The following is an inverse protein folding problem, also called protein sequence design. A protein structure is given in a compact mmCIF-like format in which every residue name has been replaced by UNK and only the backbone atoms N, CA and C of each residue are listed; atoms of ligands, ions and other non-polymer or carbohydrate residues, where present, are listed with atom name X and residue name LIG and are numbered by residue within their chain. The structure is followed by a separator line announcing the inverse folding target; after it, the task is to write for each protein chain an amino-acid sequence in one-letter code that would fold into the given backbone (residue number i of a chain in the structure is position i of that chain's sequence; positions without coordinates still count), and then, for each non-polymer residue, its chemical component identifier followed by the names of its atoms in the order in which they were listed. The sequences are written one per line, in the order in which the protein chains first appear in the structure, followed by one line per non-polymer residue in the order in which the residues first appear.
data_IF_990248883227
#
_entry.id   IF_990248883227
#
_cell.length_a   1.000
_cell.length_b   1.000
_cell.length_c   1.000
_cell.angle_alpha   90.00
_cell.angle_beta   90.00
_cell.angle_gamma   90.00
#
_symmetry.space_group_name_H-M   'P 1'
#
loop_
_entity.id
_entity.type
_entity.pdbx_description
1 polymer ?
#
# COMPACT_ATOMS: atom_id res chain seq x y z
N UNK A 1 1.76 35.43 29.69
CA UNK A 1 1.62 34.95 28.27
C UNK A 1 2.56 34.11 27.78
N UNK A 2 3.95 32.94 28.20
CA UNK A 2 4.02 32.04 27.84
C UNK A 2 3.29 30.63 27.36
N UNK A 3 2.62 30.52 28.78
CA UNK A 3 1.28 29.53 28.83
C UNK A 3 0.47 29.69 28.23
N UNK A 4 0.16 30.24 26.97
CA UNK A 4 -0.96 30.51 26.42
C UNK A 4 0.12 30.06 24.94
N UNK A 5 1.28 30.38 24.59
CA UNK A 5 1.77 30.48 23.40
C UNK A 5 2.35 28.90 23.47
N UNK A 6 2.79 28.95 24.27
CA UNK A 6 3.09 27.23 24.01
C UNK A 6 2.17 26.00 23.63
N UNK A 7 1.50 25.72 24.10
CA UNK A 7 0.07 24.95 23.67
C UNK A 7 -0.07 25.18 22.32
N UNK A 8 -0.31 26.55 22.36
CA UNK A 8 -1.21 26.85 20.27
C UNK A 8 -0.25 26.73 19.67
N UNK A 9 1.25 26.65 20.06
CA UNK A 9 2.37 26.03 18.73
C UNK A 9 2.44 24.81 18.06
N UNK A 10 2.40 24.03 19.64
CA UNK A 10 2.17 22.22 19.24
C UNK A 10 0.66 21.79 18.77
N UNK A 11 -0.23 22.43 19.47
CA UNK A 11 -1.37 22.27 18.52
C UNK A 11 -1.34 22.71 16.95
N UNK A 12 -0.66 23.71 16.73
CA UNK A 12 -0.30 24.06 15.09
C UNK A 12 0.64 23.03 14.46
N UNK A 13 1.38 22.54 15.10
CA UNK A 13 2.43 21.53 14.93
C UNK A 13 1.65 20.20 14.79
N UNK A 14 0.56 19.65 15.93
CA UNK A 14 0.26 18.21 15.40
C UNK A 14 -0.82 18.52 14.19
N UNK A 15 -1.67 19.57 14.27
CA UNK A 15 -2.60 19.64 13.00
C UNK A 15 -1.48 19.52 11.80
N UNK A 16 -0.42 20.52 11.26
CA UNK A 16 0.44 20.49 10.68
C UNK A 16 0.77 18.78 9.95
N UNK A 17 1.22 18.35 11.15
CA UNK A 17 1.45 16.80 10.77
C UNK A 17 0.87 16.12 10.39
N UNK A 18 -1.09 16.63 10.99
CA UNK A 18 -1.89 15.39 10.60
C UNK A 18 -2.38 15.97 9.36
N UNK A 19 -2.44 17.20 8.50
CA UNK A 19 -2.82 17.69 7.73
C UNK A 19 -1.86 17.00 6.09
N UNK A 20 -0.37 17.11 6.52
CA UNK A 20 0.73 16.45 6.11
C UNK A 20 0.26 14.78 5.38
N UNK A 21 0.02 13.92 6.61
CA UNK A 21 -0.03 12.54 6.63
C UNK A 21 -1.55 12.49 5.91
N UNK A 22 -2.86 13.42 5.94
CA UNK A 22 -3.87 13.13 5.23
C UNK A 22 -3.61 13.43 3.47
N UNK A 23 -2.73 14.73 3.16
CA UNK A 23 -2.20 15.17 1.47
C UNK A 23 -1.65 13.37 1.37
N UNK A 24 -0.62 13.37 2.01
CA UNK A 24 0.05 12.27 1.32
C UNK A 24 -0.57 10.78 1.28
N UNK A 25 -1.18 10.70 2.03
CA UNK A 25 -2.40 9.74 2.60
C UNK A 25 -3.49 9.15 1.04
N UNK A 26 -4.03 10.15 0.23
CA UNK A 26 -4.60 10.23 -0.80
C UNK A 26 -3.06 9.26 -2.23
N UNK A 27 -2.61 9.70 -1.89
CA UNK A 27 -1.20 9.16 -2.79
C UNK A 27 -0.71 7.73 -2.78
N UNK A 28 -0.88 7.25 -1.22
CA UNK A 28 -0.43 6.26 -0.58
C UNK A 28 -2.10 5.10 -1.63
N UNK A 29 -3.25 6.06 -1.16
CA UNK A 29 -4.39 5.16 -2.16
C UNK A 29 -4.46 5.05 -3.01
N UNK A 30 -3.76 6.01 -4.28
CA UNK A 30 -4.20 6.03 -5.36
C UNK A 30 -2.87 5.11 -5.31
N UNK A 31 -1.62 4.71 -4.97
CA UNK A 31 -0.38 3.86 -5.45
C UNK A 31 -0.66 2.25 -4.98
N UNK A 32 -1.52 1.70 -3.69
CA UNK A 32 -2.77 1.03 -3.40
C UNK A 32 -3.43 0.54 -4.31
N UNK A 33 -4.46 1.18 -4.75
CA UNK A 33 -5.01 0.83 -5.39
C UNK A 33 -4.33 0.41 -7.38
N UNK A 34 -3.28 1.42 -7.99
CA UNK A 34 -2.60 0.67 -8.84
C UNK A 34 -2.06 -0.50 -8.71
N UNK A 35 -1.39 -1.16 -7.33
CA UNK A 35 -0.67 -2.38 -7.26
C UNK A 35 -1.61 -3.38 -7.18
N UNK A 36 -2.67 -2.98 -6.62
CA UNK A 36 -4.23 -4.15 -6.53
C UNK A 36 -4.57 -4.57 -8.04
N UNK A 37 -4.87 -3.45 -8.65
CA UNK A 37 -5.04 -3.34 -10.49
C UNK A 37 -4.13 -4.44 -10.96
N UNK A 38 -2.67 -4.07 -10.87
CA UNK A 38 -1.33 -4.50 -11.29
C UNK A 38 -1.37 -6.13 -11.23
N UNK A 39 -1.82 -6.51 -9.89
CA UNK A 39 -2.66 -8.01 -9.38
C UNK A 39 -3.53 -9.07 -10.05
N UNK A 40 -4.60 -7.95 -10.51
CA UNK A 40 -5.67 -8.48 -10.47
C UNK A 40 -5.41 -8.50 -12.11
N UNK A 41 -4.27 -7.49 -12.81
CA UNK A 41 -4.36 -7.68 -14.41
C UNK A 41 -3.70 -9.55 -14.35
N UNK A 42 -2.28 -9.05 -13.86
CA UNK A 42 -1.42 -10.40 -13.68
C UNK A 42 -2.54 -11.54 -13.87
N UNK A 43 -3.39 -11.90 -12.68
CA UNK A 43 -4.13 -13.01 -11.91
C UNK A 43 -5.04 -13.85 -13.24
N UNK A 44 -6.02 -11.99 -13.91
CA UNK A 44 -7.10 -12.33 -15.55
C UNK A 44 -6.20 -13.09 -16.18
N UNK A 45 -5.26 -12.76 -16.50
CA UNK A 45 -4.41 -12.65 -17.56
C UNK A 45 -3.54 -14.34 -17.36
N UNK A 46 -3.65 -14.78 -16.20
CA UNK A 46 -3.10 -16.19 -15.84
C UNK A 46 -1.64 -15.73 -16.07
N UNK A 47 -0.60 -14.74 -16.06
CA UNK A 47 0.88 -14.66 -16.68
C UNK A 47 1.51 -15.59 -15.24
N UNK A 48 1.15 -15.87 -14.32
CA UNK A 48 1.91 -16.98 -13.84
C UNK A 48 1.81 -18.03 -13.76
N UNK A 49 0.45 -18.58 -14.32
CA UNK A 49 0.61 -20.31 -14.62
C UNK A 49 1.67 -20.37 -16.21
N UNK A 50 1.46 -19.35 -16.76
CA UNK A 50 2.78 -19.60 -17.89
C UNK A 50 4.00 -19.87 -17.39
N UNK A 51 4.10 -19.63 -16.40
CA UNK A 51 5.45 -20.29 -15.85
C UNK A 51 5.34 -21.32 -14.27
N UNK A 52 3.94 -22.09 -14.48
CA UNK A 52 3.94 -22.74 -13.57
C UNK A 52 3.82 -22.84 -12.15
N UNK A 53 3.23 -21.68 -12.02
CA UNK A 53 3.14 -21.00 -10.65
C UNK A 53 1.57 -20.73 -10.60
N UNK A 54 1.10 -21.21 -9.12
CA UNK A 54 -0.86 -20.71 -8.93
C UNK A 54 -0.75 -19.76 -8.85
N UNK A 55 -1.36 -18.96 -9.11
CA UNK A 55 -2.04 -17.35 -9.44
C UNK A 55 -2.18 -17.02 -8.13
N UNK A 56 -1.84 -15.71 -7.91
CA UNK A 56 -1.78 -15.25 -6.54
C UNK A 56 -3.21 -14.77 -5.71
N UNK A 57 -3.55 -15.55 -4.80
CA UNK A 57 -4.97 -15.59 -4.22
C UNK A 57 -4.89 -14.31 -3.60
N UNK A 58 -6.31 -13.15 -4.10
CA UNK A 58 -6.48 -12.26 -3.70
C UNK A 58 -6.99 -12.24 -2.38
N UNK A 59 -6.05 -12.16 -1.03
CA UNK A 59 -6.09 -12.30 0.31
C UNK A 59 -6.35 -11.00 0.92
N UNK A 60 -6.95 -10.43 2.15
CA UNK A 60 -6.87 -9.74 2.73
C UNK A 60 -5.68 -9.54 3.17
N UNK A 61 -4.42 -10.11 3.58
CA UNK A 61 -2.63 -10.21 3.45
C UNK A 61 -2.38 -9.28 2.25
N UNK A 62 -2.78 -9.56 1.15
CA UNK A 62 -2.32 -9.09 -0.14
C UNK A 62 -3.26 -7.69 -0.46
N UNK A 63 -4.16 -7.45 0.08
CA UNK A 63 -4.71 -6.50 -0.33
C UNK A 63 -4.26 -5.55 1.23
N UNK A 64 -3.71 -6.05 1.95
CA UNK A 64 -3.29 -4.84 3.15
C UNK A 64 -1.75 -4.65 2.63
N UNK A 65 -0.81 -5.50 2.19
CA UNK A 65 0.75 -5.62 1.66
C UNK A 65 0.87 -4.38 0.56
N UNK A 66 -0.61 -4.75 -0.51
CA UNK A 66 -0.78 -3.20 -1.58
C UNK A 66 -1.38 -2.09 -1.03
N UNK A 67 -1.81 -1.82 0.43
CA UNK A 67 -2.21 -0.77 0.95
C UNK A 67 -1.23 -0.01 1.29
N UNK A 68 0.00 -0.84 1.89
CA UNK A 68 0.65 -0.10 2.63
C UNK A 68 2.05 0.01 1.46
N UNK A 69 2.19 -0.97 0.33
CA UNK A 69 3.92 -0.79 -0.51
C UNK A 69 3.46 -0.53 -1.66
N UNK A 70 2.07 -0.63 -2.34
CA UNK A 70 1.69 -0.07 -3.42
C UNK A 70 1.91 -0.76 -4.51
N UNK A 71 2.43 0.32 -5.56
CA UNK A 71 2.96 -0.83 -6.92
C UNK A 71 4.24 -1.85 -6.37
N UNK A 72 4.91 -1.27 -5.40
CA UNK A 72 6.25 -2.07 -4.89
C UNK A 72 5.33 -3.08 -4.38
N UNK A 73 4.19 -3.26 -3.40
CA UNK A 73 3.79 -4.13 -2.42
C UNK A 73 3.03 -5.16 -3.93
N UNK A 74 2.85 -4.76 -5.01
CA UNK A 74 2.26 -6.27 -6.29
C UNK A 74 3.53 -6.76 -6.48
N UNK A 75 4.65 -6.08 -6.55
CA UNK A 75 6.23 -6.43 -7.14
C UNK A 75 6.31 -7.66 -6.21
N UNK A 76 6.56 -7.32 -4.91
CA UNK A 76 7.19 -8.27 -3.39
C UNK A 76 6.09 -9.47 -3.68
N UNK A 77 4.81 -9.34 -3.95
CA UNK A 77 3.80 -10.47 -3.77
C UNK A 77 3.71 -11.40 -5.13
N UNK A 78 4.43 -10.57 -5.85
CA UNK A 78 4.65 -11.37 -7.58
C UNK A 78 5.99 -12.36 -7.37
N UNK A 79 7.06 -11.91 -6.89
CA UNK A 79 8.30 -12.19 -6.65
C UNK A 79 8.24 -12.85 -5.77
N UNK A 80 7.57 -12.91 -4.07
CA UNK A 80 6.94 -13.95 -3.28
C UNK A 80 6.18 -15.14 -3.72
N UNK A 81 5.58 -15.20 -4.97
CA UNK A 81 4.78 -16.24 -5.85
C UNK A 81 5.70 -16.87 -6.44
N UNK A 82 6.75 -16.32 -7.17
CA UNK A 82 7.41 -17.09 -8.07
C UNK A 82 8.41 -17.87 -6.86
N UNK A 83 8.69 -17.65 -5.83
CA UNK A 83 9.73 -17.87 -4.61
C UNK A 83 8.77 -19.33 -4.15
N UNK A 84 7.39 -19.61 -4.66
CA UNK A 84 6.49 -20.54 -4.11
C UNK A 84 5.61 -20.19 -2.70
N UNK A 85 5.76 -19.12 -2.61
CA UNK A 85 5.28 -18.38 -1.26
C UNK A 85 4.00 -17.84 -1.52
N UNK A 86 3.09 -18.58 -1.19
CA UNK A 86 1.34 -17.54 -1.25
C UNK A 86 1.05 -16.92 -0.18
N UNK A 87 0.43 -15.49 -0.13
CA UNK A 87 -0.07 -15.36 0.99
C UNK A 87 -1.36 -14.97 0.97
#
# INVERSE_FOLDING_TARGET
MLELIVPVLIAAALLAILYYFCKEGMKLLANAAAGLIILLFVNWFNLLSIIGIPGIPITWASVLICAFGGIPGAVILILLAIAGITV
#
